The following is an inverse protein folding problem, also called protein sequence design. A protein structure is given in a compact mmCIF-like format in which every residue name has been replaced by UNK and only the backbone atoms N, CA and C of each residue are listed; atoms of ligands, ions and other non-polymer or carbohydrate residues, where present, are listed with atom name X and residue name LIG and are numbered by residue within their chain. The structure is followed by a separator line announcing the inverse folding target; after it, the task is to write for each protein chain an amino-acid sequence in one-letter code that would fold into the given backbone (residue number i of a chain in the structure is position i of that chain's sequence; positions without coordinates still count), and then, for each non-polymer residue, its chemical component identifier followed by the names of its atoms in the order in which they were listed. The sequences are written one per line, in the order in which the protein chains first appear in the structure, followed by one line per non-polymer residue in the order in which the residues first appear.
data_IF_200858605193
#
_entry.id   IF_200858605193
#
_cell.length_a   1.000
_cell.length_b   1.000
_cell.length_c   1.000
_cell.angle_alpha   90.00
_cell.angle_beta   90.00
_cell.angle_gamma   90.00
#
_symmetry.space_group_name_H-M   'P 1'
#
loop_
_entity.id
_entity.type
_entity.pdbx_description
1 polymer ?
#
# COMPACT_ATOMS: atom_id res chain seq x y z
N UNK A 1 -40.91 2.92 -36.73
CA UNK A 1 -40.59 2.29 -35.58
C UNK A 1 -39.15 1.90 -35.36
N UNK A 2 -38.19 1.56 -36.24
CA UNK A 2 -36.62 0.77 -36.52
C UNK A 2 -36.00 1.93 -36.14
N UNK A 3 -36.01 3.34 -36.55
CA UNK A 3 -35.40 4.02 -36.47
C UNK A 3 -34.77 4.69 -34.60
N UNK A 4 -36.04 4.56 -33.63
CA UNK A 4 -36.71 4.93 -32.28
C UNK A 4 -35.17 3.50 -31.72
N UNK A 5 -35.56 2.00 -32.10
CA UNK A 5 -34.46 1.10 -31.85
C UNK A 5 -33.23 1.47 -31.66
N UNK A 6 -32.80 2.48 -32.39
CA UNK A 6 -31.02 2.04 -33.07
C UNK A 6 -30.71 3.28 -32.38
N UNK A 7 -31.24 4.12 -31.95
CA UNK A 7 -31.34 5.22 -31.07
C UNK A 7 -30.88 4.86 -29.39
N UNK A 8 -32.16 3.56 -29.17
CA UNK A 8 -31.65 3.20 -27.92
C UNK A 8 -30.65 2.53 -27.78
N UNK A 9 -29.95 1.52 -29.18
CA UNK A 9 -29.43 0.51 -29.12
C UNK A 9 -27.94 1.51 -28.66
N UNK A 10 -27.94 2.57 -30.03
CA UNK A 10 -26.50 3.47 -29.49
C UNK A 10 -26.26 4.47 -27.99
N UNK A 11 -27.65 4.68 -27.15
CA UNK A 11 -27.34 5.20 -26.54
C UNK A 11 -26.94 3.97 -24.88
N UNK A 12 -27.67 2.44 -25.31
CA UNK A 12 -26.81 1.77 -24.28
C UNK A 12 -25.12 1.12 -24.57
N UNK A 13 -24.83 1.36 -25.70
CA UNK A 13 -23.62 1.02 -25.84
C UNK A 13 -22.63 2.23 -25.62
N UNK A 14 -23.27 3.27 -25.61
CA UNK A 14 -22.71 4.80 -25.47
C UNK A 14 -22.60 4.44 -23.68
N UNK A 15 -23.83 4.40 -22.88
CA UNK A 15 -23.49 4.01 -21.08
C UNK A 15 -23.02 2.93 -21.08
N UNK A 16 -22.62 1.82 -21.65
CA UNK A 16 -21.90 1.14 -21.04
C UNK A 16 -20.55 1.11 -21.44
N UNK A 17 -19.97 2.28 -22.20
CA UNK A 17 -18.74 2.66 -22.34
C UNK A 17 -18.39 3.78 -21.27
N UNK A 18 -19.37 4.34 -20.01
CA UNK A 18 -19.24 5.37 -19.41
C UNK A 18 -19.32 4.40 -18.08
N UNK A 19 -19.26 3.41 -17.71
CA UNK A 19 -18.90 2.70 -16.52
C UNK A 19 -17.86 1.55 -16.29
N UNK A 20 -16.94 2.76 -16.27
CA UNK A 20 -16.08 2.42 -15.30
C UNK A 20 -15.55 1.72 -14.17
N UNK A 21 -15.46 0.65 -14.25
CA UNK A 21 -15.26 0.02 -13.15
C UNK A 21 -13.83 0.31 -12.27
N UNK A 22 -13.58 1.03 -11.59
CA UNK A 22 -12.03 1.48 -10.94
C UNK A 22 -12.50 0.43 -9.68
N UNK A 23 -11.09 -0.41 -9.88
CA UNK A 23 -10.61 -1.05 -8.35
C UNK A 23 -10.44 -0.11 -7.95
N UNK A 24 -10.81 -0.29 -6.72
CA UNK A 24 -10.09 0.69 -5.33
C UNK A 24 -9.27 -0.36 -4.65
N UNK A 25 -8.04 0.29 -4.11
CA UNK A 25 -7.37 -0.36 -3.01
C UNK A 25 -7.32 0.62 -1.82
N UNK A 26 -8.58 0.14 -0.89
CA UNK A 26 -7.89 0.95 0.30
C UNK A 26 -6.91 0.91 1.18
N UNK A 27 -6.08 -0.28 0.98
CA UNK A 27 -5.34 -0.70 1.61
C UNK A 27 -4.02 -1.54 1.32
N UNK A 28 -3.22 -1.27 2.03
CA UNK A 28 -1.67 -1.91 1.27
C UNK A 28 -1.02 -2.64 2.75
N UNK A 29 -1.23 -4.06 2.69
CA UNK A 29 -0.38 -4.49 3.92
C UNK A 29 0.70 -5.31 3.35
N UNK A 30 2.33 -4.44 4.15
CA UNK A 30 3.39 -5.04 3.74
C UNK A 30 3.95 -6.20 4.77
N UNK A 31 4.62 -7.47 4.45
CA UNK A 31 4.87 -8.19 4.63
C UNK A 31 6.70 -8.69 4.43
N UNK A 32 7.26 -8.84 5.12
CA UNK A 32 8.92 -9.14 4.78
C UNK A 32 9.97 -8.46 5.80
N UNK A 33 11.29 -8.62 5.26
CA UNK A 33 12.41 -8.25 6.11
C UNK A 33 12.86 -6.80 5.93
N UNK A 34 13.93 -6.64 6.50
CA UNK A 34 14.46 -5.09 6.49
C UNK A 34 14.59 -4.10 5.40
N UNK A 35 13.96 -4.56 4.36
CA UNK A 35 14.07 -3.65 2.72
C UNK A 35 12.75 -3.19 2.40
N UNK A 36 11.29 -3.81 3.64
CA UNK A 36 10.60 -3.01 3.55
C UNK A 36 9.97 -2.64 5.27
N UNK A 37 10.81 -3.02 5.84
CA UNK A 37 10.97 -1.97 7.29
C UNK A 37 10.73 -0.89 7.44
N UNK A 38 9.81 -0.12 7.98
CA UNK A 38 9.24 1.17 7.92
C UNK A 38 9.91 2.31 9.14
N UNK A 39 10.87 0.73 9.96
CA UNK A 39 10.88 1.70 11.26
C UNK A 39 10.27 0.33 12.11
N UNK A 40 9.73 -0.38 11.98
CA UNK A 40 9.33 -1.27 13.41
C UNK A 40 9.71 -1.57 14.32
N UNK A 41 11.41 -1.98 13.90
CA UNK A 41 12.16 -2.72 14.72
C UNK A 41 13.17 -1.84 15.91
N UNK A 42 12.75 0.03 15.54
CA UNK A 42 12.82 0.66 16.87
C UNK A 42 11.99 0.74 17.77
N UNK A 43 10.85 0.10 17.74
CA UNK A 43 10.14 -0.06 18.67
C UNK A 43 10.26 -1.25 19.26
N UNK A 44 10.88 -2.38 19.17
CA UNK A 44 11.41 -3.43 19.90
C UNK A 44 12.67 -3.43 20.27
N UNK A 45 13.11 -4.70 20.96
CA UNK A 45 14.27 -4.80 21.99
C UNK A 45 14.79 -5.70 21.23
N UNK A 46 15.91 -4.96 19.79
CA UNK A 46 16.33 -5.77 18.69
C UNK A 46 17.96 -4.89 18.50
N UNK A 47 19.01 -5.58 18.55
CA UNK A 47 20.23 -4.73 16.97
C UNK A 47 20.08 -4.92 16.33
N UNK A 48 19.14 -5.10 15.31
CA UNK A 48 18.98 -4.97 13.96
C UNK A 48 17.60 -3.92 13.81
N UNK A 49 18.89 -2.53 14.14
CA UNK A 49 17.69 -1.24 13.74
C UNK A 49 18.68 -0.60 12.59
N UNK A 50 17.87 0.59 12.02
CA UNK A 50 19.00 1.39 11.26
C UNK A 50 18.37 2.76 11.74
N UNK A 51 17.88 3.01 12.88
CA UNK A 51 18.41 4.69 13.68
C UNK A 51 18.92 5.22 13.95
N UNK A 52 20.77 5.07 12.97
CA UNK A 52 21.48 5.37 13.07
C UNK A 52 22.25 5.81 11.55
N UNK A 53 23.01 6.74 11.43
CA UNK A 53 23.82 7.52 9.98
C UNK A 53 24.38 6.05 9.98
N UNK A 54 24.81 5.61 8.34
CA UNK A 54 24.11 6.18 6.98
C UNK A 54 22.73 6.62 6.50
N UNK A 55 21.93 6.16 7.38
CA UNK A 55 20.75 5.83 7.11
C UNK A 55 19.62 7.06 7.24
N UNK A 56 18.50 7.03 6.42
CA UNK A 56 17.56 8.43 6.12
C UNK A 56 18.70 9.70 6.07
N UNK A 57 19.41 9.99 5.57
CA UNK A 57 20.46 10.92 5.18
C UNK A 57 19.73 11.53 4.03
N UNK A 58 18.75 10.60 2.71
CA UNK A 58 18.48 11.40 1.87
C UNK A 58 16.66 11.34 1.97
N UNK A 59 16.49 10.82 3.29
CA UNK A 59 15.23 10.95 4.04
C UNK A 59 14.61 12.54 4.39
N UNK A 60 13.47 13.15 4.49
CA UNK A 60 12.91 14.37 4.89
C UNK A 60 13.74 14.83 6.18
N UNK A 61 14.31 16.04 6.28
CA UNK A 61 14.97 16.40 7.38
C UNK A 61 16.55 15.81 7.69
N UNK A 62 17.04 14.69 6.79
CA UNK A 62 18.32 14.00 6.96
C UNK A 62 18.27 13.02 8.08
N UNK A 63 17.71 12.65 8.62
CA UNK A 63 17.61 11.62 9.87
C UNK A 63 17.35 10.23 9.76
N UNK A 64 17.84 9.40 10.83
CA UNK A 64 17.48 8.22 10.26
C UNK A 64 16.35 7.83 10.75
N UNK A 65 15.41 7.13 10.42
CA UNK A 65 13.98 6.99 10.60
C UNK A 65 13.77 5.13 11.15
N UNK A 66 14.95 4.12 11.39
CA UNK A 66 14.62 3.06 11.03
C UNK A 66 14.61 2.42 10.03
N UNK A 67 14.15 2.89 8.25
CA UNK A 67 14.46 2.63 7.51
C UNK A 67 15.42 1.79 6.95
N UNK A 68 15.70 0.60 6.50
CA UNK A 68 17.31 0.18 5.90
C UNK A 68 17.58 0.85 4.47
N UNK A 69 17.20 1.95 4.68
CA UNK A 69 17.74 2.70 3.10
C UNK A 69 17.80 4.07 3.88
N UNK A 70 18.56 4.98 2.80
CA UNK A 70 18.90 6.44 2.56
C UNK A 70 17.39 7.39 2.63
N UNK A 71 16.44 6.78 2.43
CA UNK A 71 15.17 7.57 1.78
C UNK A 71 13.88 6.53 1.70
N UNK A 72 13.09 6.27 0.89
CA UNK A 72 11.99 5.84 0.70
C UNK A 72 12.44 4.18 0.60
N UNK A 73 11.28 3.86 0.67
CA UNK A 73 11.47 2.10 0.28
C UNK A 73 10.52 1.47 -0.42
N UNK A 74 10.48 0.48 -0.78
CA UNK A 74 9.42 0.05 -2.24
C UNK A 74 8.41 0.17 -2.06
N UNK A 75 7.68 0.16 -1.10
CA UNK A 75 6.35 -0.09 -0.52
C UNK A 75 5.49 1.04 -0.32
N UNK A 76 6.56 2.19 -0.24
CA UNK A 76 6.29 3.78 0.03
C UNK A 76 5.97 4.34 -1.52
N UNK A 77 6.62 4.18 -2.64
CA UNK A 77 6.40 3.83 -3.73
C UNK A 77 4.91 3.46 -4.54
N UNK A 78 4.95 2.12 -3.90
CA UNK A 78 3.53 1.25 -4.42
C UNK A 78 2.38 2.31 -3.47
N UNK A 79 2.72 2.37 -2.12
CA UNK A 79 1.67 3.19 -1.92
C UNK A 79 1.06 4.70 -2.57
N UNK A 80 1.60 5.47 -2.81
CA UNK A 80 2.15 6.38 -3.38
C UNK A 80 1.36 5.95 -4.83
N UNK A 81 1.82 5.35 -5.68
CA UNK A 81 1.37 4.82 -7.23
C UNK A 81 -0.53 4.36 -7.01
N UNK A 82 -0.61 3.81 -5.86
CA UNK A 82 -2.36 3.67 -5.52
C UNK A 82 -2.91 4.88 -5.08
N UNK A 83 -2.57 5.92 -4.83
CA UNK A 83 -3.21 7.35 -4.11
C UNK A 83 -3.66 6.69 -2.84
N UNK A 84 -3.18 6.15 -1.89
CA UNK A 84 -2.91 6.22 -0.47
C UNK A 84 -2.35 7.32 0.43
N UNK A 85 -0.89 6.66 0.83
CA UNK A 85 -0.10 7.40 1.43
C UNK A 85 1.62 7.79 0.96
N UNK A 86 2.03 8.66 0.74
CA UNK A 86 3.26 8.26 -0.04
C UNK A 86 4.61 7.99 0.97
N UNK A 87 4.14 7.71 2.27
CA UNK A 87 5.10 7.36 3.25
C UNK A 87 3.81 6.28 4.48
N UNK A 88 4.62 4.61 3.63
CA UNK A 88 4.13 4.26 5.03
C UNK A 88 4.60 4.20 6.30
N UNK A 89 3.93 4.06 7.43
CA UNK A 89 4.33 4.88 9.04
C UNK A 89 4.77 2.97 9.32
N UNK A 90 5.71 3.14 10.48
CA UNK A 90 6.03 2.06 11.02
C UNK A 90 4.53 1.52 11.92
N UNK A 91 4.90 0.09 11.80
CA UNK A 91 3.37 -0.64 12.24
C UNK A 91 4.15 -1.20 13.16
N UNK A 92 3.35 -1.48 14.68
CA UNK A 92 3.38 -2.10 15.74
C UNK A 92 2.40 -3.46 15.91
N UNK A 93 3.10 -4.46 16.41
CA UNK A 93 2.73 -5.82 15.86
C UNK A 93 0.97 -5.49 16.65
N UNK A 94 1.43 -5.09 17.73
CA UNK A 94 -0.08 -5.44 18.52
C UNK A 94 -1.07 -4.56 17.72
N UNK A 95 -0.77 -3.58 16.84
CA UNK A 95 -1.36 -2.66 16.02
C UNK A 95 -2.45 -3.54 14.88
N UNK A 96 -1.22 -4.25 14.44
CA UNK A 96 -1.49 -5.25 13.34
C UNK A 96 -2.66 -6.29 13.70
N UNK A 97 -2.52 -6.81 14.43
CA UNK A 97 -3.52 -7.79 14.32
C UNK A 97 -4.96 -7.27 14.38
N UNK A 98 -5.17 -5.95 15.16
CA UNK A 98 -6.06 -5.71 15.49
C UNK A 98 -7.10 -5.29 14.03
N UNK A 99 -6.12 -4.28 13.56
CA UNK A 99 -6.25 -3.52 12.02
C UNK A 99 -6.29 -4.94 11.12
N UNK A 100 -5.53 -5.39 10.61
CA UNK A 100 -6.02 -6.58 10.07
C UNK A 100 -7.53 -7.52 9.98
N UNK A 101 -8.00 -7.42 11.00
CA UNK A 101 -8.86 -8.28 11.43
C UNK A 101 -10.34 -6.65 11.63
N UNK A 102 -9.81 -5.90 12.28
CA UNK A 102 -10.66 -4.66 11.58
C UNK A 102 -11.15 -4.50 9.92
N UNK A 103 -9.41 -4.79 8.90
CA UNK A 103 -10.18 -4.83 7.66
C UNK A 103 -10.71 -5.85 7.07
N UNK A 104 -10.77 -6.90 7.73
CA UNK A 104 -11.54 -7.95 7.43
C UNK A 104 -12.93 -8.06 7.55
N UNK A 105 -13.45 -7.36 8.63
CA UNK A 105 -14.72 -7.05 8.78
C UNK A 105 -15.24 -5.46 8.30
N UNK A 106 -14.08 -4.66 8.30
CA UNK A 106 -15.28 -3.12 7.72
C UNK A 106 -15.21 -3.27 5.80
N UNK A 107 -14.07 -3.75 5.04
CA UNK A 107 -14.06 -3.52 3.54
C UNK A 107 -15.21 -4.34 2.42
N UNK A 108 -15.86 -3.73 2.13
CA UNK A 108 -16.77 -4.18 0.85
C UNK A 108 -16.31 -5.25 0.45
N UNK A 109 -17.23 -6.35 -0.36
CA UNK A 109 -16.35 -7.63 -0.87
C UNK A 109 -15.65 -7.37 -2.17
N UNK A 110 -16.14 -6.51 -2.52
CA UNK A 110 -15.25 -5.64 -3.76
C UNK A 110 -13.76 -4.91 -3.89
N UNK A 111 -13.20 -4.65 -2.83
CA UNK A 111 -12.04 -4.01 -2.24
C UNK A 111 -10.97 -4.92 -2.11
N UNK A 112 -9.70 -4.57 -2.92
CA UNK A 112 -8.65 -5.56 -3.06
C UNK A 112 -7.40 -5.06 -2.41
N UNK A 113 -7.82 -5.50 -0.97
CA UNK A 113 -6.19 -5.46 -0.49
C UNK A 113 -4.79 -6.44 -0.81
N UNK A 114 -4.06 -5.18 -1.28
CA UNK A 114 -2.68 -5.41 -1.80
C UNK A 114 -1.62 -5.92 -1.03
N UNK A 115 -1.74 -7.37 -0.48
CA UNK A 115 -0.38 -7.88 0.68
C UNK A 115 0.51 -7.79 -0.58
N UNK A 116 1.73 -7.70 0.10
CA UNK A 116 3.24 -7.69 -1.00
C UNK A 116 4.29 -8.65 -0.09
N UNK A 117 3.97 -9.81 -0.71
CA UNK A 117 5.06 -10.95 -0.20
C UNK A 117 6.16 -10.40 -1.27
N UNK A 118 7.23 -9.72 -0.40
CA UNK A 118 8.57 -9.70 -1.14
C UNK A 118 9.09 -10.78 -0.83
N UNK A 119 9.27 -12.10 -2.34
CA UNK A 119 10.00 -13.20 -2.28
C UNK A 119 11.20 -12.71 -1.78
N UNK A 120 12.04 -13.73 -0.49
CA UNK A 120 13.11 -13.86 0.16
C UNK A 120 14.14 -13.70 -1.41
N UNK A 121 14.95 -12.84 -1.32
CA UNK A 121 15.84 -13.25 -2.67
C UNK A 121 17.14 -13.43 -1.56
N UNK A 122 16.87 -14.86 -1.76
CA UNK A 122 18.34 -15.90 -0.70
C UNK A 122 19.55 -15.18 -0.11
N UNK A 123 19.73 -15.17 0.87
CA UNK A 123 21.18 -15.00 1.54
C UNK A 123 20.62 -16.23 2.55
#
# INVERSE_FOLDING_TARGET
MAFKAIYWFLLTHFLLQISRVYARVPAIIVFGDSSVDAGNNNQVSTILKSDFPPYGRDFYGGQPTGRFSNGRIPPDFISEAFGIKPLIPAFWIHFITLRILLLEFALPPQELVMIIPLLMSYL
#
